data_IF_317626001656
#
_entry.id   IF_317626001656
#
_cell.length_a   1.000
_cell.length_b   1.000
_cell.length_c   1.000
_cell.angle_alpha   90.00
_cell.angle_beta   90.00
_cell.angle_gamma   90.00
#
_symmetry.space_group_name_H-M   'P 1'
#
loop_
_entity.id
_entity.type
_entity.pdbx_description
1 polymer ?
#
# COMPACT_ATOMS: atom_id res chain seq x y z
N UNK A 1 -1.33 -16.27 7.21
CA UNK A 1 -1.85 -14.65 7.59
C UNK A 1 -2.62 -14.11 7.06
N UNK A 2 -2.75 -13.41 5.73
CA UNK A 2 -3.62 -13.19 4.43
C UNK A 2 -4.77 -13.92 4.65
N UNK A 3 -4.95 -15.09 4.38
CA UNK A 3 -6.20 -16.21 4.42
C UNK A 3 -6.70 -15.95 5.94
N UNK A 4 -6.30 -15.74 6.64
CA UNK A 4 -6.88 -15.91 7.99
C UNK A 4 -7.59 -14.71 7.78
N UNK A 5 -7.01 -13.60 7.81
CA UNK A 5 -7.38 -12.04 8.47
C UNK A 5 -8.65 -11.80 6.36
N UNK A 6 -8.67 -12.49 5.82
CA UNK A 6 -9.93 -12.68 4.69
C UNK A 6 -10.69 -13.39 5.25
N UNK A 7 -10.43 -14.91 5.39
CA UNK A 7 -11.18 -15.98 5.58
C UNK A 7 -12.44 -15.28 6.26
N UNK A 8 -12.89 -14.76 7.20
CA UNK A 8 -13.82 -14.17 8.02
C UNK A 8 -14.85 -13.36 7.11
N UNK A 9 -14.29 -12.71 6.01
CA UNK A 9 -15.08 -11.84 5.46
C UNK A 9 -15.39 -12.75 4.02
N UNK A 10 -15.05 -13.28 3.37
CA UNK A 10 -15.36 -14.55 2.17
C UNK A 10 -16.96 -15.24 2.36
N UNK A 11 -17.30 -15.08 3.81
CA UNK A 11 -18.18 -15.95 3.97
C UNK A 11 -19.46 -15.37 3.53
N UNK A 12 -19.49 -13.63 4.09
CA UNK A 12 -20.62 -12.99 4.25
C UNK A 12 -21.22 -12.24 2.33
N UNK A 13 -21.98 -11.31 3.02
CA UNK A 13 -22.96 -11.18 1.29
C UNK A 13 -22.37 -9.93 0.68
N UNK A 14 -21.34 -9.69 0.67
CA UNK A 14 -20.04 -9.01 0.09
C UNK A 14 -18.99 -9.08 -1.30
N UNK A 15 -19.73 -10.10 -1.48
CA UNK A 15 -19.11 -10.75 -3.05
C UNK A 15 -18.73 -9.44 -4.00
N UNK A 16 -19.33 -8.76 -4.05
CA UNK A 16 -18.76 -7.37 -5.13
C UNK A 16 -17.89 -6.39 -4.50
N UNK A 17 -17.75 -6.17 -2.99
CA UNK A 17 -16.51 -5.99 -2.31
C UNK A 17 -15.48 -6.90 -2.31
N UNK A 18 -15.83 -7.81 -2.14
CA UNK A 18 -14.65 -8.94 -2.43
C UNK A 18 -14.47 -8.96 -3.91
N UNK A 19 -14.46 -8.89 -5.09
CA UNK A 19 -14.33 -8.37 -6.86
C UNK A 19 -13.67 -7.28 -6.72
N UNK A 20 -14.16 -6.26 -5.77
CA UNK A 20 -13.60 -5.31 -6.01
C UNK A 20 -12.26 -4.99 -5.15
N UNK A 21 -11.80 -5.65 -4.20
CA UNK A 21 -10.91 -5.60 -3.81
C UNK A 21 -9.76 -6.26 -4.36
N UNK A 22 -10.34 -7.26 -5.01
CA UNK A 22 -9.29 -8.20 -5.94
C UNK A 22 -9.09 -7.53 -7.44
N UNK A 23 -9.99 -7.16 -7.95
CA UNK A 23 -9.46 -6.02 -8.72
C UNK A 23 -8.72 -5.02 -8.41
N UNK A 24 -8.74 -4.17 -7.65
CA UNK A 24 -7.78 -3.45 -6.71
C UNK A 24 -6.84 -3.57 -6.79
N UNK A 25 -5.98 -4.94 -6.30
CA UNK A 25 -4.99 -5.52 -5.89
C UNK A 25 -4.20 -6.11 -6.98
N UNK A 26 -5.04 -6.64 -8.03
CA UNK A 26 -4.68 -6.74 -9.43
C UNK A 26 -4.37 -5.76 -10.05
N UNK A 27 -4.69 -4.39 -10.49
CA UNK A 27 -4.01 -3.35 -10.75
C UNK A 27 -2.92 -2.92 -10.03
N UNK A 28 -2.97 -2.82 -8.90
CA UNK A 28 -1.79 -2.20 -7.81
C UNK A 28 -0.91 -3.22 -7.92
N UNK A 29 -1.06 -4.81 -8.27
CA UNK A 29 0.44 -5.21 -7.88
C UNK A 29 1.14 -5.32 -10.16
N UNK A 30 -0.42 -5.09 -11.05
CA UNK A 30 0.56 -4.54 -11.97
C UNK A 30 1.27 -3.20 -12.08
N UNK A 31 0.93 -2.16 -11.63
CA UNK A 31 1.00 -1.18 -11.28
C UNK A 31 2.82 -1.20 -11.00
N UNK A 32 2.94 -1.96 -9.68
CA UNK A 32 4.35 -2.37 -8.91
C UNK A 32 5.30 -3.15 -10.08
N UNK A 33 5.24 -4.04 -10.80
CA UNK A 33 5.36 -4.35 -11.65
C UNK A 33 5.96 -3.67 -12.85
N UNK A 34 5.06 -2.82 -13.39
CA UNK A 34 5.41 -2.08 -14.46
C UNK A 34 6.50 -1.18 -13.95
N UNK A 35 6.44 -0.47 -13.03
CA UNK A 35 7.42 0.49 -11.98
C UNK A 35 8.51 -0.55 -12.30
N UNK A 36 8.58 -1.70 -11.47
CA UNK A 36 10.13 -2.63 -11.73
C UNK A 36 10.42 -2.98 -13.21
N UNK A 37 10.11 -2.76 -14.15
CA UNK A 37 10.43 -3.45 -15.20
C UNK A 37 11.09 -1.67 -15.87
N UNK A 38 10.08 -0.89 -15.45
CA UNK A 38 10.67 0.91 -15.96
C UNK A 38 11.51 0.98 -15.68
N UNK A 39 12.44 0.22 -14.80
CA UNK A 39 13.43 0.92 -13.70
C UNK A 39 14.68 1.85 -14.25
N UNK A 40 15.22 1.36 -15.74
CA UNK A 40 16.01 1.60 -16.78
C UNK A 40 15.89 2.99 -17.40
N UNK A 41 14.62 3.29 -17.29
CA UNK A 41 13.92 4.53 -18.17
C UNK A 41 13.04 5.44 -16.95
N UNK A 42 13.18 6.94 -17.73
CA UNK A 42 12.78 7.37 -16.89
C UNK A 42 11.15 7.53 -16.68
N UNK A 43 10.77 7.26 -15.60
CA UNK A 43 9.42 6.80 -15.27
C UNK A 43 8.51 7.98 -15.03
N UNK A 44 8.81 9.22 -15.01
CA UNK A 44 8.25 10.50 -14.54
C UNK A 44 7.04 10.88 -15.71
N UNK A 45 7.43 10.38 -16.80
CA UNK A 45 5.88 10.30 -17.81
C UNK A 45 4.31 9.70 -17.39
N UNK A 46 5.57 8.70 -16.99
CA UNK A 46 4.19 7.53 -17.27
C UNK A 46 3.31 7.69 -15.89
N UNK A 47 3.97 8.13 -14.26
CA UNK A 47 3.57 8.87 -13.73
C UNK A 47 2.29 9.42 -13.94
N UNK A 48 2.74 10.97 -14.66
CA UNK A 48 2.36 11.79 -14.70
C UNK A 48 0.79 11.76 -15.78
N UNK A 49 1.19 10.70 -16.64
CA UNK A 49 0.17 9.84 -17.89
C UNK A 49 -1.05 9.54 -16.73
N UNK A 50 -0.54 8.79 -16.10
CA UNK A 50 -1.64 7.82 -14.93
C UNK A 50 -2.33 8.88 -13.64
N UNK A 51 -1.67 9.72 -13.56
CA UNK A 51 -2.02 10.99 -12.57
C UNK A 51 -2.96 11.46 -13.34
N UNK A 52 -2.64 11.66 -14.46
CA UNK A 52 -3.84 12.80 -15.48
C UNK A 52 -5.49 11.67 -15.71
N UNK A 53 -5.32 10.78 -15.69
CA UNK A 53 -5.80 9.47 -16.10
C UNK A 53 -6.99 9.71 -14.61
N UNK A 54 -6.14 9.61 -13.67
CA UNK A 54 -6.85 9.44 -12.82
C UNK A 54 -7.60 10.70 -12.05
N UNK A 55 -7.41 11.57 -12.70
CA UNK A 55 -8.22 13.17 -12.35
C UNK A 55 -9.37 13.50 -13.21
N UNK A 56 -9.41 12.51 -14.51
CA UNK A 56 -9.76 12.69 -15.12
C UNK A 56 -11.66 11.51 -14.87
N UNK A 57 -11.11 10.13 -13.98
CA UNK A 57 -11.74 9.49 -13.92
C UNK A 57 -12.81 9.98 -12.34
N UNK A 58 -11.89 10.87 -11.90
CA UNK A 58 -12.71 11.04 -10.69
C UNK A 58 -13.30 12.45 -11.20
N UNK A 59 -13.07 12.89 -11.83
CA UNK A 59 -14.08 14.32 -12.26
C UNK A 59 -15.28 13.33 -13.01
N UNK A 60 -15.33 12.38 -13.49
CA UNK A 60 -16.61 11.42 -14.16
C UNK A 60 -17.17 10.68 -12.66
N UNK A 61 -16.25 10.31 -11.86
CA UNK A 61 -16.53 9.71 -10.44
C UNK A 61 -17.93 10.98 -9.46
N UNK A 62 -16.97 12.41 -9.67
CA UNK A 62 -17.68 13.53 -8.57
C UNK A 62 -18.91 13.71 -9.46
N UNK A 63 -19.45 13.31 -10.55
CA UNK A 63 -20.44 14.21 -11.64
C UNK A 63 -20.58 15.51 -11.54
N UNK A 64 -19.19 15.96 -11.68
CA UNK A 64 -19.05 17.54 -11.79
C UNK A 64 -19.55 18.06 -10.96
N UNK A 65 -19.95 17.45 -9.94
CA UNK A 65 -20.51 18.72 -8.73
C UNK A 65 -19.54 18.28 -7.96
N UNK A 66 -18.67 20.09 -7.96
CA UNK A 66 -17.79 20.41 -6.76
C UNK A 66 -18.00 21.01 -5.81
N UNK A 67 -19.55 21.16 -4.69
CA UNK A 67 -19.61 21.37 -3.59
C UNK A 67 -19.20 20.81 -2.74
N UNK A 68 -18.12 21.12 -2.61
CA UNK A 68 -17.05 20.69 -1.04
C UNK A 68 -16.88 21.83 -0.37
N UNK A 69 -17.05 21.68 1.05
CA UNK A 69 -16.53 22.66 2.20
C UNK A 69 -15.00 22.91 1.41
N UNK A 70 -14.43 24.15 2.12
CA UNK A 70 -13.48 24.67 2.09
C UNK A 70 -12.49 23.93 2.94
N UNK A 71 -13.14 23.35 4.19
CA UNK A 71 -12.10 22.35 4.96
C UNK A 71 -12.11 21.19 4.33
N UNK A 72 -12.96 20.47 3.85
CA UNK A 72 -12.64 19.22 3.00
C UNK A 72 -11.48 19.46 1.41
N UNK A 73 -11.46 20.74 1.11
CA UNK A 73 -10.78 20.93 0.15
C UNK A 73 -9.30 21.35 0.70
N UNK A 74 -9.23 21.76 1.83
CA UNK A 74 -8.01 22.20 2.65
C UNK A 74 -7.23 20.55 2.65
N UNK A 75 -8.59 19.33 3.70
CA UNK A 75 -7.70 18.29 3.95
C UNK A 75 -7.58 17.90 2.34
N UNK A 76 -8.29 17.33 1.26
CA UNK A 76 -7.72 16.92 0.14
C UNK A 76 -6.51 16.89 -0.70
N UNK A 77 -6.06 18.67 -0.46
CA UNK A 77 -5.03 19.06 -0.96
C UNK A 77 -3.88 18.36 -0.20
N UNK A 78 -3.85 18.75 1.23
CA UNK A 78 -2.82 18.31 2.25
C UNK A 78 -2.68 16.43 2.40
N UNK A 79 -3.59 16.12 2.39
CA UNK A 79 -3.64 14.19 2.05
C UNK A 79 -2.86 14.55 0.75
N UNK A 80 -4.09 14.05 -0.75
CA UNK A 80 -3.20 13.65 -1.70
C UNK A 80 -2.90 14.68 -2.26
N UNK A 81 -2.64 16.00 -2.30
CA UNK A 81 -1.11 17.12 -2.66
C UNK A 81 0.25 17.03 -2.20
N UNK A 82 0.01 17.40 -1.06
CA UNK A 82 1.53 17.04 -0.14
C UNK A 82 1.96 15.42 0.31
N UNK A 83 0.88 15.37 1.15
CA UNK A 83 1.09 13.55 1.71
C UNK A 83 1.61 12.92 0.54
N UNK A 84 0.68 12.57 0.01
CA UNK A 84 0.86 11.14 -0.99
C UNK A 84 1.96 11.36 -2.01
N UNK A 85 2.51 12.42 -2.42
CA UNK A 85 3.22 13.11 -3.33
C UNK A 85 4.26 12.79 -2.87
N UNK A 86 4.38 13.24 -1.44
CA UNK A 86 5.67 13.33 -0.47
C UNK A 86 5.92 11.88 -0.60
N UNK A 87 5.56 10.94 -0.24
CA UNK A 87 5.17 9.42 0.50
C UNK A 87 5.48 8.94 -1.31
N UNK A 88 4.84 8.98 -2.51
CA UNK A 88 5.50 8.66 -4.24
C UNK A 88 6.44 9.08 -4.43
N UNK A 89 7.25 10.45 -4.30
CA UNK A 89 8.07 11.10 -4.77
C UNK A 89 9.53 10.13 -3.87
N UNK A 90 9.61 9.94 -2.63
CA UNK A 90 10.56 9.39 -1.53
C UNK A 90 9.99 7.91 -2.00
N UNK A 91 9.22 7.14 -2.15
CA UNK A 91 9.19 5.66 -2.05
C UNK A 91 9.67 5.13 -3.70
N UNK A 92 9.60 6.22 -4.84
CA UNK A 92 10.34 6.10 -5.81
C UNK A 92 11.40 6.35 -5.97
N UNK A 93 12.42 7.35 -5.10
CA UNK A 93 13.69 7.97 -4.88
C UNK A 93 13.97 6.39 -3.91
N UNK A 94 13.82 5.56 -2.70
CA UNK A 94 13.49 4.72 -2.11
C UNK A 94 14.06 3.80 -3.35
N UNK A 95 13.19 3.13 -4.07
CA UNK A 95 13.40 2.01 -5.33
C UNK A 95 14.67 2.19 -6.05
N UNK A 96 15.55 2.92 -5.59
CA UNK A 96 16.73 3.20 -6.42
C UNK A 96 17.73 2.48 -5.54
N UNK A 97 17.83 2.93 -4.76
CA UNK A 97 19.02 2.50 -3.48
C UNK A 97 18.56 1.61 -2.55
N UNK A 98 17.25 0.85 -2.59
CA UNK A 98 17.17 -0.02 -1.29
C UNK A 98 16.88 -1.26 -1.82
N UNK A 99 17.49 -2.00 -1.62
CA UNK A 99 17.37 -3.61 -2.16
C UNK A 99 15.70 -4.19 -1.58
N UNK A 100 15.38 -4.32 -3.02
CA UNK A 100 13.97 -4.78 -3.17
C UNK A 100 13.40 -5.73 -1.88
N UNK A 101 13.74 -6.22 -0.80
CA UNK A 101 13.61 -7.41 0.43
C UNK A 101 13.45 -5.98 1.33
N UNK A 102 13.97 -4.93 1.44
CA UNK A 102 13.64 -4.33 2.29
C UNK A 102 12.26 -3.17 2.30
N UNK A 103 12.40 -3.02 1.35
CA UNK A 103 10.98 -1.88 1.08
C UNK A 103 9.85 -3.11 0.95
N UNK A 104 9.66 -4.45 1.31
CA UNK A 104 9.00 -5.11 1.65
C UNK A 104 9.01 -5.37 3.23
N UNK A 105 10.12 -5.39 3.77
CA UNK A 105 9.81 -5.06 5.10
C UNK A 105 9.02 -4.01 5.78
N UNK A 106 9.33 -2.43 5.12
CA UNK A 106 8.49 -1.61 5.63
C UNK A 106 7.54 -1.30 5.04
N UNK A 107 7.33 -1.77 3.77
CA UNK A 107 5.59 -1.64 3.82
C UNK A 107 5.07 -2.81 4.85
N UNK A 108 5.51 -3.95 5.47
CA UNK A 108 4.84 -4.75 6.03
C UNK A 108 4.68 -3.85 7.17
N UNK A 109 5.56 -3.39 7.80
CA UNK A 109 5.84 -2.87 9.08
C UNK A 109 4.60 -1.45 9.38
N UNK A 110 4.48 -0.99 8.19
CA UNK A 110 3.63 0.41 8.08
C UNK A 110 2.38 -0.31 8.45
N UNK A 111 1.93 -1.19 7.51
CA UNK A 111 0.71 -1.96 7.32
C UNK A 111 0.08 -2.68 8.68
N UNK A 112 0.81 -2.97 9.13
CA UNK A 112 1.00 -3.44 11.07
C UNK A 112 0.84 -2.17 11.75
N UNK A 113 1.67 -1.09 11.74
CA UNK A 113 1.79 0.23 12.67
C UNK A 113 0.03 0.98 12.28
N UNK A 114 -0.78 0.88 11.42
CA UNK A 114 -1.43 1.79 10.78
C UNK A 114 -2.53 1.20 11.62
N UNK A 115 -3.21 -0.15 11.99
CA UNK A 115 -4.51 -0.84 13.13
C UNK A 115 -3.80 -0.26 14.28
N UNK A 116 -2.41 -0.61 15.21
CA UNK A 116 -1.91 0.06 16.00
C UNK A 116 -2.01 1.32 16.63
N UNK A 117 -1.74 2.35 15.57
CA UNK A 117 -2.10 3.70 15.40
C UNK A 117 -3.65 3.65 15.82
N UNK A 118 -4.56 3.58 14.80
CA UNK A 118 -5.64 3.40 15.20
C UNK A 118 -6.25 3.36 16.58
N UNK A 119 -5.54 2.18 16.64
CA UNK A 119 -6.19 1.22 18.54
C UNK A 119 -5.65 2.59 19.50
N UNK A 120 -4.49 3.72 19.49
CA UNK A 120 -4.09 3.98 20.22
C UNK A 120 -4.65 5.08 20.54
N UNK A 121 -4.96 5.98 19.68
CA UNK A 121 -5.93 7.58 19.12
C UNK A 121 -7.39 7.04 19.50
N UNK A 122 -7.54 6.05 18.80
CA UNK A 122 -9.28 6.03 18.57
C UNK A 122 -9.78 5.00 19.47
N UNK A 123 -9.03 4.12 20.51
CA UNK A 123 -9.19 2.57 21.32
C UNK A 123 -10.40 2.01 20.51
N UNK A 124 -10.25 1.89 19.33
CA UNK A 124 -11.28 0.88 18.47
C UNK A 124 -10.13 -0.53 18.89
N UNK A 125 -10.16 -1.60 18.86
CA UNK A 125 -9.90 -2.67 19.17
C UNK A 125 -9.46 -3.59 17.90
N UNK A 126 -8.34 -3.72 17.01
CA UNK A 126 -8.30 -4.59 15.88
C UNK A 126 -9.46 -5.94 16.29
N UNK A 127 -9.90 -6.32 15.50
CA UNK A 127 -10.35 -7.56 15.04
C UNK A 127 -9.90 -8.70 15.63
N UNK A 128 -9.46 -9.73 16.60
CA UNK A 128 -8.72 -10.72 16.97
C UNK A 128 -8.26 -11.55 15.75
N UNK A 129 -8.98 -11.90 15.07
CA UNK A 129 -8.64 -12.41 13.22
C UNK A 129 -7.30 -11.59 12.28
N UNK A 130 -7.58 -10.52 12.25
CA UNK A 130 -6.68 -8.57 12.02
C UNK A 130 -5.39 -9.09 13.18
N UNK A 131 -5.47 -9.11 14.00
CA UNK A 131 -4.18 -9.13 14.92
C UNK A 131 -3.17 -10.72 14.42
N UNK A 132 -4.10 -12.11 14.60
CA UNK A 132 -3.19 -13.00 14.38
C UNK A 132 -2.66 -13.25 13.38
N UNK A 133 -3.80 -12.68 11.98
CA UNK A 133 -3.47 -12.73 11.00
C UNK A 133 -1.94 -11.77 10.77
N UNK A 134 -2.28 -10.50 11.26
CA UNK A 134 -1.17 -9.71 11.42
C UNK A 134 0.25 -10.20 12.10
N UNK A 135 0.31 -10.93 13.11
CA UNK A 135 1.31 -11.50 13.93
C UNK A 135 2.09 -12.98 13.17
N UNK A 136 1.57 -13.42 12.11
CA UNK A 136 1.67 -14.57 11.32
C UNK A 136 2.39 -13.86 9.79
N UNK A 137 1.79 -12.57 9.61
CA UNK A 137 2.56 -12.08 8.82
C UNK A 137 3.92 -11.91 8.79
N UNK A 138 4.01 -10.80 9.92
CA UNK A 138 5.10 -10.02 10.59
C UNK A 138 6.43 -11.29 10.77
N UNK A 139 6.20 -12.89 11.84
CA UNK A 139 6.73 -13.51 11.82
C UNK A 139 7.36 -14.52 10.74
N UNK A 140 6.62 -14.32 9.94
CA UNK A 140 7.48 -15.00 8.29
C UNK A 140 8.46 -14.28 7.78
N UNK A 141 7.89 -13.03 7.85
CA UNK A 141 9.08 -11.95 7.28
C UNK A 141 10.27 -11.71 8.06
N UNK A 142 9.97 -11.64 8.95
CA UNK A 142 11.24 -11.27 10.57
C UNK A 142 12.20 -13.00 9.78
N UNK A 143 11.43 -13.94 10.00
CA UNK A 143 12.35 -14.83 9.79
C UNK A 143 12.89 -15.08 8.26
N UNK A 144 12.34 -14.90 7.42
CA UNK A 144 12.81 -14.41 6.44
C UNK A 144 14.24 -13.22 5.64
N UNK A 145 14.23 -12.72 6.52
CA UNK A 145 15.13 -11.31 6.28
C UNK A 145 16.37 -11.99 7.07
N UNK A 146 15.95 -12.52 8.36
CA UNK A 146 17.02 -13.68 9.36
C UNK A 146 18.02 -14.31 8.39
N UNK A 147 16.55 -15.58 7.78
CA UNK A 147 17.45 -16.29 6.91
C UNK A 147 18.43 -15.17 5.37
N UNK A 148 18.00 -14.26 4.64
CA UNK A 148 18.75 -13.59 3.89
C UNK A 148 19.84 -13.24 4.28
N UNK A 149 19.79 -12.22 5.69
CA UNK A 149 20.95 -11.94 6.28
C UNK A 149 22.16 -13.32 6.44
N UNK A 150 21.63 -14.10 7.10
CA UNK A 150 22.63 -15.57 7.10
C UNK A 150 22.99 -15.76 5.69
N UNK A 151 22.68 -16.10 4.72
CA UNK A 151 22.87 -16.40 3.02
C UNK A 151 23.79 -15.60 3.04
N UNK A 152 23.56 -14.17 3.04
CA UNK A 152 24.83 -13.20 2.48
C UNK A 152 25.90 -13.09 3.65
N UNK A 153 26.32 -13.49 4.77
CA UNK A 153 27.25 -14.37 5.62
C UNK A 153 27.91 -15.14 5.12
N UNK A 154 26.93 -16.12 4.51
CA UNK A 154 27.49 -17.39 3.82
C UNK A 154 28.24 -17.38 2.74
N UNK A 155 28.16 -16.06 2.07
CA UNK A 155 28.76 -15.55 0.13
C UNK A 155 29.71 -14.71 0.53
N UNK A 156 29.99 -14.13 1.46
CA UNK A 156 31.34 -13.57 1.67
C UNK A 156 33.03 -14.12 1.72
N UNK A 157 33.17 -14.00 0.87
CA UNK A 157 34.80 -14.83 1.12
C UNK A 157 35.71 -14.16 1.75
#
# INVERSE_FOLDING_TARGET
>A
GIGIMVGGGVMGSGVLGNLIALACALFFSLFVICLRIGKDRDMLPTSVIGALLGVAIGAIGCQFDFRMSNQDLWLCFAWGGLLMTAVHTLFTLASRFVAGAEIMLISLIEFMLGPLWVWLVYSEAPGTTGLIGGALVLGAVTIRSVLLIHQQRSQSP
#
